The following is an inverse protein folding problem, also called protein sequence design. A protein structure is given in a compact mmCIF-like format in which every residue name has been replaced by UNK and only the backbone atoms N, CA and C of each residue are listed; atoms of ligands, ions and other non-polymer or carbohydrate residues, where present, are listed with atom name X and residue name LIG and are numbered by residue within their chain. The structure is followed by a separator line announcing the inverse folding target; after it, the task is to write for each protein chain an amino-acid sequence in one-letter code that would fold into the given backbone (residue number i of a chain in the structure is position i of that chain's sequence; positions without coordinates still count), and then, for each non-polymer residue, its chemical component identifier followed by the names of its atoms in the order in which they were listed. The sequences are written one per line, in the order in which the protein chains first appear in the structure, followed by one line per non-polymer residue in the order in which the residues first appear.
data_IF_937481150266
#
_entry.id   IF_937481150266
#
_cell.length_a   1.000
_cell.length_b   1.000
_cell.length_c   1.000
_cell.angle_alpha   90.00
_cell.angle_beta   90.00
_cell.angle_gamma   90.00
#
_symmetry.space_group_name_H-M   'P 1'
#
loop_
_entity.id
_entity.type
_entity.pdbx_description
1 polymer ?
#
# COMPACT_ATOMS: atom_id res chain seq x y z
N UNK A 1 -4.52 -1.43 6.75
CA UNK A 1 -3.84 -1.77 5.24
C UNK A 1 -2.97 -1.05 4.64
N UNK A 2 -3.25 0.23 4.74
CA UNK A 2 -2.32 0.90 4.37
C UNK A 2 -0.40 1.11 4.92
N UNK A 3 -0.30 1.61 5.88
CA UNK A 3 1.09 1.88 6.31
C UNK A 3 1.21 0.90 7.26
N UNK A 4 0.41 -0.02 7.89
CA UNK A 4 0.55 -0.59 9.48
C UNK A 4 1.05 -1.80 8.37
N UNK A 5 1.04 -2.24 7.40
CA UNK A 5 1.28 -3.48 6.63
C UNK A 5 0.67 -4.91 7.66
N UNK A 6 -0.52 -4.69 7.63
CA UNK A 6 -1.35 -5.89 8.42
C UNK A 6 -1.60 -6.62 7.69
N UNK A 7 -1.26 -7.98 7.73
CA UNK A 7 -1.77 -8.82 6.94
C UNK A 7 -3.19 -8.76 6.79
N UNK A 8 -3.58 -9.29 5.41
CA UNK A 8 -4.54 -9.92 4.74
C UNK A 8 -4.78 -11.39 4.88
N UNK A 9 -5.70 -12.02 5.57
CA UNK A 9 -5.84 -13.60 4.36
C UNK A 9 -6.80 -13.57 3.49
N UNK A 10 -5.98 -14.15 2.50
CA UNK A 10 -7.20 -14.38 1.14
C UNK A 10 -7.64 -15.67 2.00
N UNK A 11 -8.66 -15.65 1.72
CA UNK A 11 -9.84 -16.94 2.10
C UNK A 11 -10.49 -17.01 0.87
N UNK A 12 -11.24 -18.32 1.05
CA UNK A 12 -12.62 -18.85 -0.49
C UNK A 12 -13.51 -17.06 -0.57
N UNK A 13 -13.46 -16.37 -0.01
CA UNK A 13 -14.07 -15.07 0.23
C UNK A 13 -13.54 -14.26 -0.52
N UNK A 14 -12.34 -13.87 -1.01
CA UNK A 14 -11.49 -12.92 -1.59
C UNK A 14 -11.74 -12.76 -2.85
N UNK A 15 -12.30 -13.83 -3.73
CA UNK A 15 -13.09 -13.41 -4.88
C UNK A 15 -15.02 -13.15 -5.32
N UNK A 16 -15.19 -13.12 -3.60
CA UNK A 16 -17.11 -12.74 -3.37
C UNK A 16 -16.99 -11.30 -3.79
N UNK A 17 -17.74 -10.82 -4.50
CA UNK A 17 -18.57 -9.70 -5.12
C UNK A 17 -19.95 -9.37 -4.15
N UNK A 18 -19.88 -8.67 -3.45
CA UNK A 18 -20.55 -7.78 -2.36
C UNK A 18 -21.32 -6.71 -3.03
N UNK A 19 -22.39 -6.91 -3.53
CA UNK A 19 -23.41 -6.04 -3.53
C UNK A 19 -24.34 -5.13 -2.69
N UNK A 20 -24.16 -3.35 -2.57
CA UNK A 20 -25.41 -3.08 -1.52
C UNK A 20 -25.86 -2.05 -2.16
N UNK A 21 -27.05 -1.85 -1.63
CA UNK A 21 -28.19 -1.11 -1.84
C UNK A 21 -27.53 0.35 -2.10
N UNK A 22 -27.39 1.75 -2.46
CA UNK A 22 -27.03 2.60 -2.56
C UNK A 22 -27.52 3.51 -1.28
N UNK A 23 -28.80 3.41 -1.42
CA UNK A 23 -29.76 4.41 -0.40
C UNK A 23 -29.26 3.72 1.18
N UNK A 24 -29.31 2.39 1.21
CA UNK A 24 -29.02 1.94 2.29
C UNK A 24 -27.38 1.96 2.99
N UNK A 25 -26.39 1.99 2.00
CA UNK A 25 -25.59 2.80 2.32
C UNK A 25 -24.41 3.42 2.36
N UNK A 26 -25.39 4.87 1.61
CA UNK A 26 -25.41 6.09 2.09
C UNK A 26 -26.16 6.17 3.39
N UNK A 27 -27.58 5.83 3.95
CA UNK A 27 -27.76 6.14 5.17
C UNK A 27 -26.44 6.41 6.54
N UNK A 28 -25.92 4.98 6.25
CA UNK A 28 -25.09 4.26 7.27
C UNK A 28 -23.69 5.23 7.61
N UNK A 29 -23.55 6.33 6.34
CA UNK A 29 -22.10 6.86 5.63
C UNK A 29 -22.44 8.31 5.94
N UNK A 30 -22.48 8.79 7.22
CA UNK A 30 -22.24 10.34 7.43
C UNK A 30 -21.20 11.39 6.44
N UNK A 31 -20.15 10.96 6.27
CA UNK A 31 -18.95 11.57 5.57
C UNK A 31 -20.06 11.60 3.89
N UNK A 32 -20.15 10.23 3.05
CA UNK A 32 -20.78 10.16 1.88
C UNK A 32 -21.73 10.90 2.22
N UNK A 33 -22.85 11.31 2.61
CA UNK A 33 -24.07 11.88 2.74
C UNK A 33 -23.76 13.68 3.01
N UNK A 34 -22.87 13.54 3.65
CA UNK A 34 -22.66 15.54 3.68
C UNK A 34 -21.60 15.63 2.27
N UNK A 35 -20.61 14.97 1.65
CA UNK A 35 -20.24 15.42 0.59
C UNK A 35 -21.13 15.33 -0.82
N UNK A 36 -22.17 14.51 -0.74
CA UNK A 36 -23.05 14.88 -1.75
C UNK A 36 -23.43 16.21 -2.30
N UNK A 37 -24.02 16.81 -1.46
CA UNK A 37 -24.18 18.17 -1.52
C UNK A 37 -22.80 19.12 -1.73
N UNK A 38 -22.18 18.62 -1.92
CA UNK A 38 -21.04 20.22 -2.11
C UNK A 38 -20.24 20.39 -3.37
N UNK A 39 -20.14 21.61 -3.87
CA UNK A 39 -19.89 21.98 -5.39
C UNK A 39 -18.27 21.88 -5.33
N UNK A 40 -17.63 22.01 -4.16
CA UNK A 40 -15.90 22.35 -4.35
C UNK A 40 -15.37 20.84 -3.45
N UNK A 41 -14.04 20.52 -4.16
CA UNK A 41 -13.19 19.85 -3.44
C UNK A 41 -12.82 20.38 -2.03
N UNK A 42 -12.90 21.93 -2.12
CA UNK A 42 -12.22 22.42 -0.89
C UNK A 42 -13.50 22.24 0.40
N UNK A 43 -14.92 22.15 0.29
CA UNK A 43 -16.03 21.70 1.19
C UNK A 43 -15.91 20.22 1.16
N UNK A 44 -15.61 19.42 0.57
CA UNK A 44 -15.52 17.67 0.84
C UNK A 44 -14.25 17.84 1.59
N UNK A 45 -13.01 18.20 1.11
CA UNK A 45 -12.26 17.93 2.39
C UNK A 45 -12.44 19.10 3.96
N UNK A 46 -13.31 19.68 3.86
CA UNK A 46 -13.55 20.46 4.93
C UNK A 46 -14.61 19.35 5.86
N UNK A 47 -15.73 19.05 5.04
CA UNK A 47 -16.19 17.84 5.48
C UNK A 47 -16.08 16.81 6.18
N UNK A 48 -14.29 16.32 5.32
CA UNK A 48 -13.87 15.38 6.12
C UNK A 48 -12.84 15.34 7.28
N UNK A 49 -12.42 16.52 7.38
CA UNK A 49 -11.93 16.74 8.45
C UNK A 49 -12.92 16.87 10.08
N UNK A 50 -14.22 17.82 9.72
CA UNK A 50 -15.04 17.82 10.65
C UNK A 50 -15.89 16.65 11.10
N UNK A 51 -15.98 15.59 10.18
CA UNK A 51 -16.46 14.23 10.57
C UNK A 51 -15.58 13.26 10.95
N UNK A 52 -14.62 12.97 10.47
CA UNK A 52 -13.50 12.10 10.42
C UNK A 52 -12.25 12.48 11.59
N UNK A 53 -11.88 13.67 11.54
CA UNK A 53 -11.33 14.31 12.07
C UNK A 53 -9.49 14.50 11.32
N UNK A 54 -9.88 14.07 9.95
CA UNK A 54 -8.32 14.08 9.36
C UNK A 54 -8.86 14.46 7.81
N UNK A 55 -7.79 14.45 6.89
CA UNK A 55 -8.76 14.12 5.34
C UNK A 55 -7.47 13.38 4.92
N UNK A 56 -7.63 12.77 3.78
CA UNK A 56 -6.53 11.72 3.54
C UNK A 56 -6.15 12.78 1.82
N UNK A 57 -6.11 13.92 1.84
CA UNK A 57 -5.76 15.16 1.36
C UNK A 57 -4.42 15.31 1.89
N UNK A 58 -4.78 16.04 3.47
CA UNK A 58 -3.55 16.40 4.71
C UNK A 58 -2.88 15.32 4.40
N UNK A 59 -2.73 13.98 4.47
CA UNK A 59 -2.18 12.83 4.61
C UNK A 59 -1.20 12.64 3.48
N UNK A 60 -1.69 12.93 2.14
CA UNK A 60 -0.73 13.31 0.97
C UNK A 60 -0.23 14.06 0.68
N UNK A 61 -0.52 15.73 1.20
CA UNK A 61 0.31 16.66 1.07
C UNK A 61 1.59 16.63 2.50
N UNK A 62 1.18 15.92 3.59
CA UNK A 62 2.07 15.69 4.47
C UNK A 62 2.91 14.62 3.94
N UNK A 63 2.89 13.93 2.90
CA UNK A 63 3.42 12.40 2.72
C UNK A 63 4.46 13.05 1.44
N UNK A 64 3.78 13.88 0.49
CA UNK A 64 4.74 14.61 -0.43
C UNK A 64 5.57 15.61 -0.02
N UNK A 65 5.39 16.44 1.08
CA UNK A 65 6.40 17.16 1.50
C UNK A 65 7.76 16.45 2.51
N UNK A 66 7.38 15.11 3.05
CA UNK A 66 8.20 14.44 3.25
C UNK A 66 8.96 13.88 2.08
N UNK A 67 8.24 13.32 1.23
CA UNK A 67 9.43 12.64 0.21
C UNK A 67 10.19 13.77 -0.65
N UNK A 68 10.03 15.53 -0.52
CA UNK A 68 10.73 16.34 -1.36
C UNK A 68 11.85 16.31 -1.01
N UNK A 69 12.02 16.59 0.65
CA UNK A 69 12.97 16.28 1.24
C UNK A 69 14.00 15.16 1.43
N UNK A 70 13.91 14.18 1.00
CA UNK A 70 14.74 12.97 0.87
C UNK A 70 15.60 13.16 -0.73
N UNK A 71 17.29 12.55 0.20
CA UNK A 71 17.93 12.50 -1.23
C UNK A 71 17.36 11.87 -2.11
N UNK A 72 17.62 11.45 -3.64
CA UNK A 72 17.73 10.66 -4.31
C UNK A 72 18.27 9.59 -3.72
N UNK A 73 17.91 8.01 -4.08
CA UNK A 73 17.96 7.01 -3.44
C UNK A 73 18.51 6.32 -4.75
N UNK A 74 20.21 5.29 -4.68
CA UNK A 74 20.28 5.00 -6.05
C UNK A 74 19.96 3.47 -5.52
N UNK A 75 19.44 2.72 -6.15
CA UNK A 75 19.73 1.07 -6.14
C UNK A 75 20.79 0.43 -6.32
N UNK A 76 21.26 0.37 -5.44
CA UNK A 76 22.54 -0.72 -5.29
C UNK A 76 21.67 -2.15 -4.76
N UNK A 77 21.99 -2.94 -6.13
CA UNK A 77 21.73 -4.11 -5.95
C UNK A 77 21.83 -5.19 -4.71
N UNK A 78 23.02 -5.23 -4.63
CA UNK A 78 23.52 -5.83 -3.28
C UNK A 78 22.74 -5.48 -1.77
N UNK A 79 22.63 -3.88 -1.50
CA UNK A 79 22.01 -3.53 -0.39
C UNK A 79 20.34 -3.52 -0.82
N UNK A 80 19.75 -3.91 -1.65
CA UNK A 80 18.57 -4.38 -1.88
C UNK A 80 18.38 -5.62 -1.73
N UNK A 81 18.95 -6.61 -2.47
CA UNK A 81 18.89 -7.51 -1.60
C UNK A 81 18.72 -8.37 -0.57
N UNK A 82 20.03 -7.99 0.22
CA UNK A 82 20.34 -7.58 1.99
C UNK A 82 18.83 -7.36 2.73
N UNK A 83 18.15 -5.74 2.13
CA UNK A 83 17.04 -5.52 2.89
C UNK A 83 15.85 -6.25 2.30
N UNK A 84 15.88 -7.06 1.40
CA UNK A 84 14.88 -7.64 1.11
C UNK A 84 14.96 -8.74 1.96
N UNK A 85 15.39 -9.84 1.99
CA UNK A 85 16.24 -10.96 3.10
C UNK A 85 15.51 -10.54 4.17
N UNK A 86 16.08 -9.24 4.83
CA UNK A 86 15.37 -8.90 6.17
C UNK A 86 13.85 -8.48 6.09
N UNK A 87 13.42 -8.15 4.98
CA UNK A 87 12.21 -7.85 4.82
C UNK A 87 10.99 -9.41 4.60
N UNK A 88 11.57 -10.24 4.07
CA UNK A 88 10.87 -11.39 3.79
C UNK A 88 10.63 -12.08 4.91
N UNK A 89 12.37 -12.01 6.16
CA UNK A 89 12.24 -12.88 7.54
C UNK A 89 11.38 -12.07 8.68
N UNK A 90 10.98 -10.85 8.55
CA UNK A 90 10.01 -10.34 9.40
C UNK A 90 8.59 -10.84 8.78
N UNK A 91 8.01 -10.34 7.41
CA UNK A 91 7.02 -11.05 7.12
C UNK A 91 6.84 -12.45 7.39
N UNK A 92 7.73 -13.06 7.21
CA UNK A 92 7.68 -14.76 7.50
C UNK A 92 7.01 -15.39 8.96
N UNK A 93 8.01 -13.99 10.03
CA UNK A 93 7.37 -13.96 11.48
C UNK A 93 6.27 -13.62 12.05
N UNK A 94 5.29 -12.88 11.06
CA UNK A 94 4.18 -12.64 11.03
C UNK A 94 3.05 -13.35 9.71
N UNK A 95 3.65 -15.11 9.96
CA UNK A 95 2.75 -15.90 8.88
C UNK A 95 2.63 -15.20 7.34
N UNK A 96 3.00 -14.03 7.34
CA UNK A 96 2.74 -13.86 4.94
C UNK A 96 3.64 -14.66 4.44
N UNK A 97 3.05 -14.93 3.97
CA UNK A 97 3.02 -15.68 2.58
C UNK A 97 3.42 -15.20 1.16
N UNK A 98 2.85 -14.02 0.79
CA UNK A 98 2.65 -13.10 -0.41
C UNK A 98 3.04 -12.05 -0.02
N UNK A 99 3.94 -11.09 -0.62
CA UNK A 99 3.49 -9.29 -0.70
C UNK A 99 3.76 -9.23 -2.40
N UNK A 100 3.20 -7.81 -2.43
CA UNK A 100 3.07 -6.67 -3.90
C UNK A 100 4.80 -5.89 -3.77
N UNK A 101 4.59 -5.71 -5.13
CA UNK A 101 5.70 -4.91 -5.46
C UNK A 101 5.87 -3.54 -4.69
N UNK A 102 4.88 -3.29 -4.76
CA UNK A 102 4.25 -1.98 -3.84
C UNK A 102 5.16 -2.11 -2.78
N UNK A 103 4.20 -2.92 -1.59
CA UNK A 103 4.86 -3.38 -0.34
C UNK A 103 6.18 -3.35 -0.21
N UNK A 104 6.93 -4.23 -1.05
CA UNK A 104 8.61 -3.95 -0.77
C UNK A 104 9.18 -2.88 -1.11
N UNK A 105 8.59 -2.43 -2.25
CA UNK A 105 9.05 -0.11 -2.68
C UNK A 105 8.86 0.40 -1.27
N UNK A 106 7.91 0.03 -0.69
CA UNK A 106 7.83 1.15 0.38
C UNK A 106 8.28 0.26 1.51
N UNK A 107 8.98 -0.90 2.19
CA UNK A 107 9.49 -1.30 2.57
C UNK A 107 11.18 -0.93 3.41
N UNK A 108 11.41 -0.95 1.50
CA UNK A 108 12.83 -0.41 1.42
C UNK A 108 13.30 1.09 1.18
N UNK A 109 12.19 1.80 1.62
CA UNK A 109 12.01 3.15 1.54
C UNK A 109 12.59 3.53 0.53
N UNK A 110 12.13 3.13 -1.01
CA UNK A 110 12.33 3.78 -1.96
C UNK A 110 11.58 4.21 -2.37
N UNK A 111 11.57 5.25 -3.50
CA UNK A 111 10.84 5.89 -4.29
C UNK A 111 10.08 4.96 -5.00
N UNK A 112 8.40 5.63 -5.36
CA UNK A 112 7.47 5.13 -6.57
C UNK A 112 7.68 4.63 -8.11
N UNK A 113 8.83 5.82 -8.41
CA UNK A 113 9.15 5.96 -9.49
C UNK A 113 10.66 4.64 -9.52
N UNK A 114 10.58 4.27 -8.87
CA UNK A 114 12.19 2.78 -8.73
C UNK A 114 11.25 1.57 -8.85
N UNK A 115 10.02 1.64 -8.70
CA UNK A 115 9.34 0.09 -8.44
C UNK A 115 9.88 -0.75 -9.71
N UNK A 116 9.74 -0.18 -10.83
CA UNK A 116 9.92 -1.00 -11.95
C UNK A 116 11.02 -1.62 -12.04
N UNK A 117 12.20 -0.79 -12.07
CA UNK A 117 13.76 -1.00 -11.77
C UNK A 117 13.84 -2.24 -10.53
N UNK A 118 13.40 -1.51 -9.57
CA UNK A 118 13.01 -3.05 -8.50
C UNK A 118 12.39 -3.97 -8.89
N UNK A 119 11.32 -4.33 -9.87
CA UNK A 119 10.75 -5.66 -9.85
C UNK A 119 11.78 -6.04 -10.95
N UNK A 120 12.20 -5.50 -12.10
CA UNK A 120 13.81 -5.92 -12.94
C UNK A 120 14.60 -6.66 -12.47
N UNK A 121 15.13 -6.07 -11.40
CA UNK A 121 16.25 -6.66 -10.44
C UNK A 121 15.73 -7.71 -9.98
N UNK A 122 14.32 -7.63 -9.22
CA UNK A 122 14.10 -9.08 -8.05
C UNK A 122 13.81 -10.01 -8.99
N UNK A 123 12.93 -10.04 -10.57
CA UNK A 123 13.01 -11.10 -11.39
C UNK A 123 14.22 -11.29 -12.29
N UNK A 124 15.75 -10.64 -11.76
CA UNK A 124 16.62 -11.08 -12.92
C UNK A 124 17.64 -12.15 -11.71
N UNK A 125 17.07 -11.65 -10.07
CA UNK A 125 17.91 -12.86 -9.73
C UNK A 125 17.21 -13.94 -8.65
N UNK A 126 15.91 -13.53 -7.97
CA UNK A 126 14.57 -14.39 -7.61
C UNK A 126 13.56 -14.67 -8.72
N UNK A 127 13.84 -15.23 -10.24
CA UNK A 127 12.29 -15.31 -10.97
C UNK A 127 11.23 -16.30 -9.91
N UNK A 128 11.88 -17.36 -9.94
CA UNK A 128 11.47 -18.48 -8.79
C UNK A 128 9.96 -17.90 -8.16
N UNK A 129 10.58 -16.77 -7.28
CA UNK A 129 9.70 -16.06 -6.50
C UNK A 129 8.77 -15.26 -6.81
N UNK A 130 8.66 -14.90 -8.28
CA UNK A 130 7.47 -14.35 -8.51
C UNK A 130 6.00 -15.17 -9.41
N UNK A 131 4.77 -14.96 -8.56
CA UNK A 131 3.82 -15.63 -8.66
C UNK A 131 2.87 -14.71 -9.12
N UNK A 132 2.49 -14.29 -10.38
CA UNK A 132 1.94 -12.96 -10.75
C UNK A 132 0.38 -12.81 -10.11
N UNK A 133 0.35 -12.09 -9.47
CA UNK A 133 0.74 -10.43 -9.53
C UNK A 133 1.47 -9.98 -8.30
N UNK A 134 1.70 -11.19 -7.36
CA UNK A 134 2.32 -11.14 -6.41
C UNK A 134 3.91 -11.95 -5.70
N UNK A 135 4.59 -11.35 -5.47
CA UNK A 135 5.70 -12.05 -4.41
C UNK A 135 5.93 -12.62 -3.28
N UNK A 136 6.51 -13.79 -3.70
CA UNK A 136 6.34 -15.17 -2.98
C UNK A 136 7.34 -15.12 -1.98
N UNK A 137 6.62 -14.93 -0.55
CA UNK A 137 7.67 -14.93 0.62
C UNK A 137 8.17 -16.30 0.62
N UNK A 138 8.74 -17.30 -0.07
CA UNK A 138 9.31 -18.39 0.43
C UNK A 138 10.31 -18.56 1.31
N UNK A 139 9.50 -19.40 1.87
CA UNK A 139 10.27 -19.88 3.42
C UNK A 139 11.26 -21.22 3.09
N UNK A 140 12.44 -20.79 2.34
CA UNK A 140 13.24 -21.34 2.59
C UNK A 140 14.34 -21.22 4.08
N UNK A 141 14.67 -22.03 5.20
CA UNK A 141 16.29 -21.92 4.88
C UNK A 141 17.32 -21.87 4.28
#
# INVERSE_FOLDING_TARGET
MRDAGLPVPLTDEGPTVHEVDLDEALSGNQLARAITTTATLNEAEAHSREICGYSEIDYERNKAARLKDKPPVQLDPQAVLTQLDQFEAEARNRGVTHTTFRRITEALGLPGSQRQGLKDLLLANKPGQHTPPLWSISGNP
#
